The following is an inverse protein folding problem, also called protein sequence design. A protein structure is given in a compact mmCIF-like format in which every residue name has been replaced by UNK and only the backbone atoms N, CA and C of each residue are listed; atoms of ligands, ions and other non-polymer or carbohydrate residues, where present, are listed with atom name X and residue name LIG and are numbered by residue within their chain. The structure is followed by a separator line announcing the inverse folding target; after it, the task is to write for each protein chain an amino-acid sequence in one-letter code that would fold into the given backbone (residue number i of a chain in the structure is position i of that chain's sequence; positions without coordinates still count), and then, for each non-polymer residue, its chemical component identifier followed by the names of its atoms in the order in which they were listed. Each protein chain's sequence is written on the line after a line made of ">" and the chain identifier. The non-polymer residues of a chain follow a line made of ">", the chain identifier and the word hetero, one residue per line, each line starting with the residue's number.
data_IF_446330112114
#
_entry.id   IF_446330112114
#
_cell.length_a   1.000
_cell.length_b   1.000
_cell.length_c   1.000
_cell.angle_alpha   90.00
_cell.angle_beta   90.00
_cell.angle_gamma   90.00
#
_symmetry.space_group_name_H-M   'P 1'
#
loop_
_entity.id
_entity.type
_entity.pdbx_description
1 polymer ?
#
# COMPACT_ATOMS: atom_id res chain seq x y z
N UNK A 1 -3.25 -0.84 13.83
CA UNK A 1 -3.20 -1.37 13.12
C UNK A 1 -2.08 -1.35 12.17
N UNK A 2 -2.17 -2.11 10.75
CA UNK A 2 -0.94 -2.03 9.66
C UNK A 2 -1.48 -0.54 8.89
N UNK A 3 -2.40 0.18 8.92
CA UNK A 3 -2.47 1.56 8.43
C UNK A 3 -1.51 2.58 9.29
N UNK A 4 -2.04 2.39 10.48
CA UNK A 4 -1.08 3.26 11.46
C UNK A 4 0.06 3.27 11.48
N UNK A 5 0.91 2.07 11.46
CA UNK A 5 2.25 1.56 11.40
C UNK A 5 3.12 2.38 9.91
N UNK A 6 2.35 2.10 8.84
CA UNK A 6 2.46 3.18 7.21
C UNK A 6 2.43 4.34 7.83
N UNK A 7 1.65 5.28 8.47
CA UNK A 7 1.23 6.61 8.72
C UNK A 7 2.55 7.03 9.47
N UNK A 8 2.62 6.24 10.27
CA UNK A 8 3.80 6.83 11.53
C UNK A 8 5.35 6.77 10.49
N UNK A 9 5.40 6.27 9.57
CA UNK A 9 6.36 6.54 8.25
C UNK A 9 6.28 7.35 6.84
N UNK A 10 5.16 8.34 7.27
CA UNK A 10 4.85 9.37 6.49
C UNK A 10 3.75 8.41 4.86
N UNK A 11 4.16 7.21 5.00
CA UNK A 11 3.09 6.50 4.28
C UNK A 11 1.25 6.44 4.25
N UNK A 12 0.95 7.83 4.32
CA UNK A 12 -0.45 7.88 4.32
C UNK A 12 -1.50 7.09 3.60
N UNK A 13 -1.63 6.22 3.77
CA UNK A 13 -3.02 4.92 2.95
C UNK A 13 -4.45 6.00 3.07
N UNK A 14 -4.77 6.95 2.57
CA UNK A 14 -6.28 7.19 2.50
C UNK A 14 -6.85 6.80 1.28
N UNK A 15 -7.67 5.34 1.33
CA UNK A 15 -8.12 4.82 0.40
C UNK A 15 -9.76 4.63 0.57
N UNK A 16 -10.11 4.84 -1.01
CA UNK A 16 -12.26 4.22 -0.94
C UNK A 16 -11.89 3.35 -1.99
N UNK A 17 -12.77 2.38 -1.85
CA UNK A 17 -13.18 1.46 -2.50
C UNK A 17 -14.25 1.67 -3.44
N UNK A 18 -14.09 1.89 -4.64
CA UNK A 18 -15.05 1.99 -6.22
C UNK A 18 -14.55 1.63 -7.10
N UNK A 19 -15.91 1.78 -8.14
CA UNK A 19 -15.73 0.71 -9.54
C UNK A 19 -15.22 1.57 -10.25
N UNK A 20 -13.97 1.20 -10.89
CA UNK A 20 -13.32 1.90 -11.82
C UNK A 20 -13.38 1.03 -13.61
N UNK A 21 -12.93 1.71 -14.48
CA UNK A 21 -12.35 0.68 -15.73
C UNK A 21 -12.25 -0.93 -14.95
N UNK A 22 -12.97 -1.90 -15.23
CA UNK A 22 -12.06 -3.60 -14.55
C UNK A 22 -10.48 -3.31 -15.16
N UNK A 23 -9.55 -2.36 -16.27
CA UNK A 23 -8.50 -2.71 -17.02
C UNK A 23 -7.85 -1.45 -15.64
N UNK A 24 -8.00 -0.86 -14.76
CA UNK A 24 -7.47 0.21 -13.85
C UNK A 24 -7.79 -0.73 -12.91
N UNK A 25 -6.40 -0.83 -11.96
CA UNK A 25 -6.29 -1.35 -10.36
C UNK A 25 -6.37 -0.61 -9.63
N UNK A 26 -5.82 0.64 -10.00
CA UNK A 26 -6.40 2.07 -8.96
C UNK A 26 -6.02 2.98 -9.57
N UNK A 27 -6.28 4.31 -9.05
CA UNK A 27 -6.06 5.51 -9.05
C UNK A 27 -5.88 6.74 -8.42
N UNK A 28 -5.04 7.50 -8.12
CA UNK A 28 -5.21 8.84 -7.70
C UNK A 28 -6.76 9.91 -7.73
N UNK A 29 -7.60 10.20 -6.63
CA UNK A 29 -8.20 11.15 -6.76
C UNK A 29 -8.12 12.33 -6.12
N UNK A 30 -8.98 13.54 -6.85
CA UNK A 30 -8.57 14.14 -5.96
C UNK A 30 -9.93 15.24 -5.64
N UNK A 31 -10.67 14.83 -3.96
CA UNK A 31 -11.74 15.22 -4.26
C UNK A 31 -11.72 15.68 -2.83
N UNK A 32 -12.70 17.19 -2.69
CA UNK A 32 -12.64 18.20 -1.77
C UNK A 32 -11.40 18.30 -1.49
N UNK A 33 -10.21 18.36 -2.18
CA UNK A 33 -8.92 18.82 -1.82
C UNK A 33 -7.81 17.93 -1.35
N UNK A 34 -8.65 16.68 -1.11
CA UNK A 34 -7.55 15.46 -0.71
C UNK A 34 -7.26 14.67 -1.92
N UNK A 35 -5.99 14.16 -2.17
CA UNK A 35 -5.57 13.01 -2.74
C UNK A 35 -5.48 11.65 -1.79
N UNK A 36 -6.95 11.40 -2.72
CA UNK A 36 -7.24 9.94 -2.19
C UNK A 36 -7.00 8.80 -3.14
N UNK A 37 -6.70 7.27 -2.74
CA UNK A 37 -6.42 7.15 -3.38
C UNK A 37 -7.40 5.34 -3.68
N UNK A 38 -7.63 5.51 -5.20
CA UNK A 38 -9.15 4.62 -4.65
C UNK A 38 -8.78 3.25 -5.69
N UNK A 39 -9.19 2.42 -4.73
CA UNK A 39 -9.26 0.89 -4.94
C UNK A 39 -10.19 0.36 -5.92
N UNK A 40 -10.03 -0.05 -7.36
CA UNK A 40 -11.03 -0.58 -8.41
C UNK A 40 -11.41 -2.32 -7.42
N UNK A 41 -12.79 -2.01 -7.11
CA UNK A 41 -13.74 -3.25 -6.78
C UNK A 41 -14.49 -4.40 -8.10
N UNK A 42 -13.92 -3.33 -8.96
CA UNK A 42 -14.48 -4.59 -10.57
C UNK A 42 -12.99 -4.65 -11.02
N UNK A 43 -11.68 -4.27 -10.55
CA UNK A 43 -10.38 -5.14 -11.06
C UNK A 43 -10.57 -6.36 -10.74
N UNK A 44 -9.86 -7.67 -11.80
CA UNK A 44 -9.48 -8.93 -11.72
C UNK A 44 -9.50 -9.72 -10.31
N UNK A 45 -8.18 -8.99 -9.84
CA UNK A 45 -7.59 -9.66 -8.62
C UNK A 45 -8.61 -8.91 -7.57
N UNK A 46 -8.89 -7.48 -7.47
CA UNK A 46 -9.52 -7.58 -6.21
C UNK A 46 -10.95 -8.06 -6.00
N UNK A 47 -11.62 -9.20 -7.00
CA UNK A 47 -12.68 -9.93 -7.28
C UNK A 47 -12.11 -11.28 -6.71
N UNK A 48 -11.04 -11.58 -6.57
CA UNK A 48 -10.59 -13.00 -7.05
C UNK A 48 -9.99 -12.81 -5.18
N UNK A 49 -9.56 -11.50 -4.61
CA UNK A 49 -9.05 -11.59 -3.35
C UNK A 49 -10.51 -11.59 -1.85
N UNK A 50 -11.54 -10.94 -3.06
CA UNK A 50 -12.37 -10.22 -2.05
C UNK A 50 -12.13 -9.07 -1.24
N UNK A 51 -11.31 -8.23 -1.91
CA UNK A 51 -10.67 -6.97 -1.32
C UNK A 51 -10.13 -7.20 0.31
N UNK A 52 -9.40 -8.59 0.27
CA UNK A 52 -8.65 -9.08 1.49
C UNK A 52 -7.54 -7.64 1.48
N UNK A 53 -7.62 -7.68 3.20
CA UNK A 53 -6.60 -6.81 3.78
C UNK A 53 -4.99 -6.33 3.08
N UNK A 54 -4.04 -7.72 2.57
CA UNK A 54 -3.27 -7.56 1.87
C UNK A 54 -3.06 -7.47 0.06
N UNK A 55 -4.31 -7.15 -0.47
CA UNK A 55 -4.54 -6.74 -1.17
C UNK A 55 -4.69 -5.32 -1.11
N UNK A 56 -5.51 -4.69 -0.33
CA UNK A 56 -5.75 -3.52 -0.36
C UNK A 56 -4.31 -2.81 0.58
N UNK A 57 -3.25 -3.07 0.94
CA UNK A 57 -2.10 -2.52 1.39
C UNK A 57 -1.52 -2.81 0.33
N UNK A 58 -1.06 -3.68 -0.76
CA UNK A 58 -0.25 -3.70 -2.03
C UNK A 58 -0.66 -2.96 -2.92
N UNK A 59 -2.15 -2.44 -3.03
CA UNK A 59 -3.08 -1.78 -4.09
C UNK A 59 -2.48 -0.34 -3.92
N UNK A 60 -2.76 -0.02 -2.14
CA UNK A 60 -2.40 1.30 -1.51
C UNK A 60 -1.15 1.53 -1.83
N UNK A 61 -0.31 1.13 -1.45
CA UNK A 61 1.04 1.62 -1.36
C UNK A 61 1.92 1.64 -2.87
N UNK A 62 1.41 0.60 -3.83
CA UNK A 62 1.72 0.55 -5.73
C UNK A 62 0.91 2.09 -5.84
N UNK A 63 0.34 2.09 -5.78
CA UNK A 63 -0.48 3.74 -6.00
C UNK A 63 -0.16 5.08 -5.27
N UNK A 64 0.42 4.42 -4.19
CA UNK A 64 1.14 6.03 -3.24
C UNK A 64 3.07 6.00 -3.79
N UNK A 65 3.49 5.08 -3.86
CA UNK A 65 4.69 5.00 -3.91
C UNK A 65 4.91 5.36 -5.49
N UNK A 66 3.62 4.97 -7.01
CA UNK A 66 4.34 5.27 -7.44
C UNK A 66 4.67 7.05 -8.42
N UNK A 67 5.96 6.89 -8.56
CA UNK A 67 6.75 7.60 -9.34
C UNK A 67 6.07 8.94 -10.32
N UNK A 68 6.16 10.05 -9.87
CA UNK A 68 5.74 11.11 -10.71
C UNK A 68 6.39 11.25 -11.78
N UNK A 69 5.74 11.85 -13.39
CA UNK A 69 6.76 11.75 -14.28
C UNK A 69 7.96 12.59 -14.00
N UNK A 70 7.88 13.37 -12.59
CA UNK A 70 9.43 14.15 -12.86
C UNK A 70 10.23 13.37 -11.92
N UNK A 71 9.62 12.42 -11.37
CA UNK A 71 10.85 11.60 -10.33
C UNK A 71 11.43 10.45 -10.91
N UNK A 72 12.53 10.90 -11.22
CA UNK A 72 13.71 9.14 -11.81
C UNK A 72 14.26 7.98 -10.45
N UNK A 73 13.20 7.42 -10.09
CA UNK A 73 13.14 6.00 -9.32
C UNK A 73 13.30 5.00 -10.17
N UNK A 74 14.79 4.00 -9.88
CA UNK A 74 14.81 3.42 -10.85
C UNK A 74 13.77 2.04 -10.26
N UNK A 75 13.30 1.40 -10.95
CA UNK A 75 12.39 0.11 -10.72
C UNK A 75 12.55 -0.50 -9.06
N UNK A 76 13.92 -0.77 -9.58
CA UNK A 76 14.61 -1.38 -8.33
C UNK A 76 14.12 -0.98 -6.82
N UNK A 77 14.70 0.40 -6.93
CA UNK A 77 14.09 1.21 -5.49
C UNK A 77 12.43 1.08 -5.57
N UNK A 78 12.11 1.55 -6.45
CA UNK A 78 10.95 1.61 -6.20
C UNK A 78 9.70 0.43 -5.58
N UNK A 79 10.47 -1.16 -6.32
CA UNK A 79 9.97 -1.96 -5.66
C UNK A 79 10.46 -2.66 -3.64
N UNK A 80 12.00 -1.98 -3.77
CA UNK A 80 12.37 -2.06 -2.59
C UNK A 80 11.99 -1.25 -1.50
N UNK A 81 11.04 -0.33 -1.76
CA UNK A 81 10.63 0.67 -0.97
C UNK A 81 8.98 -0.03 -0.65
N UNK A 82 8.60 -0.31 -1.85
CA UNK A 82 6.87 -1.48 -1.73
C UNK A 82 7.09 -2.42 -1.16
N UNK A 83 8.39 -3.37 -0.73
CA UNK A 83 8.47 -4.64 -0.16
C UNK A 83 9.02 -4.42 1.10
N UNK A 84 9.48 -3.48 1.39
CA UNK A 84 9.76 -2.72 3.11
C UNK A 84 8.37 -2.45 3.57
N UNK A 85 7.71 -1.76 2.45
CA UNK A 85 6.42 -0.93 3.49
C UNK A 85 5.43 -2.24 3.62
N UNK A 86 5.44 -2.82 2.83
CA UNK A 86 4.65 -4.27 2.72
C UNK A 86 4.90 -5.19 4.41
N UNK A 87 5.75 -5.22 4.14
CA UNK A 87 6.51 -6.21 5.31
C UNK A 87 6.03 -5.26 6.61
N UNK A 88 6.53 -4.35 6.70
CA UNK A 88 6.14 -3.07 7.85
C UNK A 88 4.36 -3.32 8.72
N UNK A 89 3.93 -3.08 7.32
CA UNK A 89 2.52 -3.32 7.73
C UNK A 89 2.13 -4.42 7.88
N UNK A 90 2.27 -6.16 7.48
CA UNK A 90 1.77 -6.84 8.04
C UNK A 90 2.68 -8.20 8.94
N UNK A 91 3.61 -7.12 9.49
CA UNK A 91 4.74 -7.43 10.49
C UNK A 91 3.97 -7.56 12.11
N UNK A 92 3.06 -6.53 11.65
CA UNK A 92 2.32 -6.12 13.32
C UNK A 92 2.78 -5.98 14.19
N UNK A 93 2.69 -5.45 15.71
CA UNK A 93 3.21 -4.50 16.80
C UNK A 93 4.13 -6.36 17.14
N UNK A 94 3.97 -7.76 16.73
CA UNK A 94 4.58 -8.51 17.39
C UNK A 94 6.03 -8.79 16.92
N UNK A 95 6.18 -8.61 15.74
CA UNK A 95 7.56 -8.65 14.89
C UNK A 95 8.57 -8.19 15.57
N UNK A 96 8.18 -7.24 16.72
CA UNK A 96 9.72 -6.10 16.71
C UNK A 96 10.02 -7.33 17.90
N UNK A 97 9.72 -8.06 18.68
CA UNK A 97 9.75 -8.89 19.67
C UNK A 97 10.08 -9.85 19.75
N UNK A 98 11.14 -10.44 18.60
CA UNK A 98 11.16 -12.07 18.58
C UNK A 98 12.75 -11.66 18.07
N UNK A 99 13.58 -10.46 18.50
CA UNK A 99 15.36 -10.76 18.85
C UNK A 99 15.65 -10.19 20.02
N UNK A 100 15.41 -11.33 20.88
CA UNK A 100 16.19 -11.77 22.03
C UNK A 100 17.64 -12.45 22.08
N UNK A 101 18.15 -11.25 21.62
CA UNK A 101 19.96 -12.20 20.97
C UNK A 101 20.81 -12.90 22.27
N UNK A 102 20.19 -13.13 23.33
CA UNK A 102 20.37 -13.55 25.02
C UNK A 102 19.75 -14.91 25.21
N UNK A 103 19.40 -15.78 23.99
CA UNK A 103 19.65 -17.17 24.62
C UNK A 103 20.37 -17.89 23.35
N UNK A 104 21.59 -17.54 24.68
CA UNK A 104 22.88 -19.16 24.57
C UNK A 104 23.51 -19.08 25.81
#
# INVERSE_FOLDING_TARGET
>A
DAVGTLARRGLNLDWDVRSLDPSIRSARAVDGGRTEIVINSRYPLYRRRNGDLEYMLETGLLEQLKPGADEELLVEEYHDQLVEALSLALAGPAAVNRIDPTAR
#
